data_IF_666894561809
#
_entry.id   IF_666894561809
#
_cell.length_a   1.000
_cell.length_b   1.000
_cell.length_c   1.000
_cell.angle_alpha   90.00
_cell.angle_beta   90.00
_cell.angle_gamma   90.00
#
_symmetry.space_group_name_H-M   'P 1'
#
loop_
_entity.id
_entity.type
_entity.pdbx_description
1 polymer ?
#
# COMPACT_ATOMS: atom_id res chain seq x y z
N UNK A 1 16.82 11.16 2.34
CA UNK A 1 16.60 12.31 2.83
C UNK A 1 14.64 12.49 3.02
N UNK A 2 13.97 12.64 1.98
CA UNK A 2 12.97 12.30 1.90
C UNK A 2 12.20 11.54 2.07
N UNK A 3 12.19 10.21 1.66
CA UNK A 3 11.55 9.00 1.96
C UNK A 3 11.80 8.53 3.26
N UNK A 4 12.79 9.12 3.78
CA UNK A 4 13.12 8.65 5.23
C UNK A 4 11.82 9.48 6.27
N UNK A 5 11.84 10.86 5.99
CA UNK A 5 11.09 11.95 6.48
C UNK A 5 9.22 11.14 6.29
N UNK A 6 8.91 10.70 5.27
CA UNK A 6 8.26 10.33 5.07
C UNK A 6 7.71 9.17 5.83
N UNK A 7 9.02 8.02 5.45
CA UNK A 7 8.15 7.00 6.91
C UNK A 7 7.98 7.45 8.12
N UNK A 8 8.87 8.53 8.83
CA UNK A 8 8.74 8.91 10.07
C UNK A 8 7.09 9.67 10.18
N UNK A 9 7.09 10.46 8.94
CA UNK A 9 5.52 11.28 9.34
C UNK A 9 4.25 10.27 9.06
N UNK A 10 4.38 8.89 8.54
CA UNK A 10 3.41 7.71 8.34
C UNK A 10 3.38 7.10 9.54
N UNK A 11 4.67 6.91 9.94
CA UNK A 11 4.23 6.54 11.52
C UNK A 11 4.15 7.44 12.69
N UNK A 12 4.20 8.40 12.58
CA UNK A 12 3.45 9.55 13.72
C UNK A 12 1.99 9.60 13.40
N UNK A 13 1.53 9.30 14.51
CA UNK A 13 0.45 9.04 15.03
C UNK A 13 -0.91 9.92 14.93
N UNK A 14 -0.22 11.43 14.22
CA UNK A 14 -1.21 11.91 13.90
C UNK A 14 -2.06 12.02 12.54
N UNK A 15 -3.39 11.84 12.45
CA UNK A 15 -3.79 11.95 11.10
C UNK A 15 -3.60 12.88 9.97
N UNK A 16 -3.36 13.84 10.24
CA UNK A 16 -3.40 15.30 9.38
C UNK A 16 -1.71 15.04 8.29
N UNK A 17 -1.22 14.50 9.91
CA UNK A 17 0.63 14.75 8.75
C UNK A 17 0.51 12.97 7.97
N UNK A 18 -0.28 11.72 8.56
CA UNK A 18 -0.34 10.74 7.80
C UNK A 18 -1.58 11.11 6.78
N UNK A 19 -1.93 11.95 6.61
CA UNK A 19 -2.90 11.94 5.02
C UNK A 19 -1.98 12.95 4.39
N UNK A 20 -1.13 13.98 4.97
CA UNK A 20 -0.06 14.79 4.11
C UNK A 20 1.27 13.75 3.69
N UNK A 21 1.42 12.87 4.04
CA UNK A 21 2.44 12.02 3.88
C UNK A 21 2.11 10.98 2.43
N UNK A 22 0.49 10.98 3.00
CA UNK A 22 -0.21 9.76 1.52
C UNK A 22 -0.13 11.14 -0.05
N UNK A 23 -0.50 12.08 0.24
CA UNK A 23 -0.26 12.79 -0.64
C UNK A 23 0.48 12.99 -1.53
N UNK A 24 1.61 13.59 -0.98
CA UNK A 24 3.20 13.95 -0.99
C UNK A 24 3.50 12.51 -1.78
N UNK A 25 3.21 11.33 -1.30
CA UNK A 25 3.40 10.47 -2.08
C UNK A 25 2.98 10.23 -3.08
N UNK A 26 1.78 10.26 -3.36
CA UNK A 26 0.97 10.22 -4.61
C UNK A 26 1.62 11.22 -5.59
N UNK A 27 2.13 12.47 -5.33
CA UNK A 27 3.08 13.56 -6.04
C UNK A 27 4.46 12.52 -6.69
N UNK A 28 4.57 12.50 -5.43
CA UNK A 28 6.00 11.78 -6.23
C UNK A 28 6.07 10.66 -6.92
N UNK A 29 5.35 9.56 -6.50
CA UNK A 29 5.08 8.52 -7.20
C UNK A 29 4.62 8.68 -9.04
N UNK A 30 3.52 9.88 -9.02
CA UNK A 30 3.52 10.57 -10.81
C UNK A 30 4.17 11.10 -10.90
N UNK A 31 4.97 11.83 -10.28
CA UNK A 31 6.43 12.06 -11.19
C UNK A 31 7.70 11.41 -11.44
N UNK A 32 7.81 10.49 -10.53
CA UNK A 32 8.88 9.00 -10.73
C UNK A 32 7.95 8.54 -11.84
N UNK A 33 6.86 8.16 -12.20
CA UNK A 33 6.52 7.14 -13.47
C UNK A 33 6.85 7.88 -14.88
N UNK A 34 7.36 9.44 -14.75
CA UNK A 34 7.59 9.91 -15.93
C UNK A 34 8.96 10.11 -16.20
N UNK A 35 9.78 9.48 -15.41
CA UNK A 35 11.00 8.90 -15.65
C UNK A 35 11.46 7.63 -16.32
N UNK A 36 10.46 6.71 -16.49
CA UNK A 36 10.72 5.25 -17.52
C UNK A 36 11.48 4.60 -16.28
N UNK A 37 10.92 3.64 -16.93
CA UNK A 37 11.35 2.16 -16.38
C UNK A 37 12.92 2.29 -15.56
N UNK A 38 13.60 2.85 -16.09
CA UNK A 38 15.04 3.61 -15.61
C UNK A 38 15.37 4.51 -14.31
N UNK A 39 14.08 4.68 -13.84
CA UNK A 39 13.71 5.28 -12.70
C UNK A 39 14.63 5.00 -11.75
N UNK A 40 15.82 5.78 -10.71
CA UNK A 40 16.55 5.53 -9.88
C UNK A 40 15.65 5.47 -8.23
N UNK A 41 14.66 5.78 -8.71
CA UNK A 41 13.60 6.22 -7.00
C UNK A 41 12.75 4.95 -7.08
N UNK A 42 12.54 4.30 -8.07
CA UNK A 42 11.43 3.42 -7.79
C UNK A 42 11.54 2.50 -6.84
N UNK A 43 12.67 1.68 -6.48
CA UNK A 43 13.17 1.16 -5.64
C UNK A 43 12.55 1.58 -4.17
N UNK A 44 13.34 2.79 -3.80
CA UNK A 44 13.09 3.87 -2.87
C UNK A 44 11.88 4.10 -2.38
N UNK A 45 10.86 4.17 -3.18
CA UNK A 45 9.77 4.64 -3.39
C UNK A 45 8.46 3.19 -2.47
N UNK A 46 9.11 2.66 -3.30
CA UNK A 46 8.64 1.20 -3.26
C UNK A 46 8.53 1.16 -1.86
N UNK A 47 9.75 1.02 -0.67
CA UNK A 47 9.95 1.14 0.30
C UNK A 47 8.57 1.62 1.32
N UNK A 48 7.80 2.32 0.57
CA UNK A 48 6.80 3.31 1.47
C UNK A 48 5.28 2.31 1.31
N UNK A 49 5.30 1.68 0.12
CA UNK A 49 3.77 1.04 -0.38
C UNK A 49 4.13 -0.52 0.98
N UNK A 50 5.19 -0.80 1.04
CA UNK A 50 5.50 -1.72 2.32
C UNK A 50 5.23 -1.28 3.68
N UNK A 51 5.94 0.10 3.98
CA UNK A 51 5.08 0.46 5.25
C UNK A 51 3.82 0.35 5.53
N UNK A 52 3.10 1.46 3.99
CA UNK A 52 1.93 1.22 3.80
C UNK A 52 0.99 0.23 4.26
N UNK A 53 1.17 -0.97 3.74
CA UNK A 53 0.97 -2.06 3.67
C UNK A 53 0.85 -2.64 5.25
N UNK A 54 1.92 -2.79 5.88
CA UNK A 54 2.38 -3.23 7.04
C UNK A 54 1.91 -2.17 8.18
N UNK A 55 1.53 -0.90 8.13
CA UNK A 55 0.75 -0.45 8.97
C UNK A 55 -0.96 -0.52 8.70
N UNK A 56 -1.40 -1.01 7.83
CA UNK A 56 -2.71 -1.37 7.50
C UNK A 56 -3.09 -2.38 8.21
N UNK A 57 -2.37 -3.48 7.79
CA UNK A 57 -2.02 -4.81 8.40
C UNK A 57 -1.58 -5.33 10.03
N UNK A 58 -1.19 -4.45 10.37
CA UNK A 58 -1.02 -3.72 11.93
C UNK A 58 -1.91 -2.80 12.24
N UNK A 59 -3.20 -2.41 12.14
CA UNK A 59 -4.15 -1.76 12.35
C UNK A 59 -3.13 -0.54 13.15
N UNK A 60 -2.08 0.22 12.68
CA UNK A 60 -1.41 1.14 13.32
C UNK A 60 -1.56 2.60 11.91
N UNK A 61 -2.57 2.52 11.09
CA UNK A 61 -3.05 3.24 10.51
C UNK A 61 -4.12 4.55 10.83
N UNK A 62 -4.03 5.79 10.87
CA UNK A 62 -5.37 6.26 11.65
C UNK A 62 -6.44 5.98 10.41
N UNK A 63 -7.81 5.54 11.03
CA UNK A 63 -8.95 5.05 10.03
C UNK A 63 -8.88 6.33 8.28
N UNK A 64 -9.09 7.63 9.34
CA UNK A 64 -9.32 8.43 8.42
C UNK A 64 -8.25 9.06 7.45
N UNK A 65 -7.42 8.12 7.27
CA UNK A 65 -5.81 8.64 6.69
C UNK A 65 -5.79 7.45 5.29
N UNK A 66 -6.69 6.08 5.84
CA UNK A 66 -7.06 4.78 4.97
C UNK A 66 -7.66 5.25 3.49
N UNK A 67 -8.38 6.13 3.13
CA UNK A 67 -8.44 6.62 1.85
C UNK A 67 -7.51 7.25 1.11
N UNK A 68 -6.76 8.08 1.90
CA UNK A 68 -5.46 8.52 1.12
C UNK A 68 -4.44 7.54 1.46
N UNK A 69 -3.85 6.43 1.89
CA UNK A 69 -3.32 5.71 2.20
C UNK A 69 -3.28 4.49 0.81
N UNK A 70 -4.38 4.03 0.30
CA UNK A 70 -4.52 3.36 -0.54
C UNK A 70 -4.66 4.00 -2.00
N UNK A 71 -4.84 5.11 -1.88
CA UNK A 71 -4.38 6.32 -3.41
C UNK A 71 -3.08 6.28 -3.49
N UNK A 72 -2.04 6.32 -2.31
CA UNK A 72 -0.61 6.22 -2.28
C UNK A 72 -0.05 4.65 -2.49
N UNK A 73 -0.77 4.04 -2.12
CA UNK A 73 -0.25 2.14 -2.38
C UNK A 73 -0.52 2.17 -4.31
N UNK A 74 -2.04 2.65 -4.69
CA UNK A 74 -2.40 2.73 -5.92
C UNK A 74 -0.88 3.46 -6.87
N UNK A 75 -0.75 4.71 -6.60
CA UNK A 75 0.30 5.50 -6.95
C UNK A 75 1.82 4.49 -7.08
N UNK A 76 1.77 4.55 -5.94
CA UNK A 76 3.15 3.47 -5.74
C UNK A 76 3.75 2.04 -6.62
N UNK A 77 2.37 1.44 -6.62
CA UNK A 77 2.19 0.24 -7.88
C UNK A 77 2.47 0.99 -9.03
N UNK A 78 1.59 2.17 -9.55
CA UNK A 78 2.13 2.45 -10.81
C UNK A 78 3.60 3.12 -11.41
N UNK A 79 4.24 3.38 -10.19
CA UNK A 79 6.06 2.85 -10.36
C UNK A 79 6.43 1.88 -11.09
N UNK A 80 6.38 0.89 -10.78
CA UNK A 80 6.78 -0.45 -11.09
C UNK A 80 5.68 -1.88 -10.94
N UNK A 81 5.12 -2.01 -11.06
CA UNK A 81 3.58 -2.81 -10.69
C UNK A 81 4.21 -4.32 -10.80
N UNK A 82 5.40 -4.81 -11.53
CA UNK A 82 5.93 -5.94 -11.24
C UNK A 82 6.36 -6.04 -9.48
N UNK A 83 6.53 -5.17 -9.39
CA UNK A 83 7.46 -5.49 -7.73
C UNK A 83 6.03 -5.41 -6.66
N UNK A 84 5.23 -5.57 -6.97
CA UNK A 84 3.84 -5.75 -6.07
C UNK A 84 3.62 -6.91 -5.32
N UNK A 85 3.50 -7.82 -6.60
CA UNK A 85 3.36 -9.65 -5.90
C UNK A 85 5.05 -10.05 -4.94
N UNK A 86 5.96 -9.44 -5.51
CA UNK A 86 6.91 -9.43 -4.64
C UNK A 86 6.97 -8.81 -3.34
N UNK A 87 6.22 -8.02 -2.83
CA UNK A 87 6.06 -7.14 -2.10
C UNK A 87 4.75 -8.22 -1.21
N UNK A 88 4.19 -7.93 -1.78
CA UNK A 88 2.45 -8.89 -0.96
C UNK A 88 2.97 -9.99 -0.50
N UNK A 89 4.46 -10.94 -1.37
CA UNK A 89 4.63 -12.23 -1.15
C UNK A 89 5.84 -12.03 0.41
N UNK A 90 6.42 -10.84 0.63
CA UNK A 90 6.99 -10.14 1.78
C UNK A 90 6.53 -10.30 2.77
N UNK A 91 5.45 -9.47 3.10
CA UNK A 91 4.38 -8.76 3.51
C UNK A 91 3.54 -10.25 4.07
N UNK A 92 3.27 -11.01 3.52
CA UNK A 92 2.53 -12.57 3.98
C UNK A 92 3.70 -13.29 4.87
N UNK A 93 4.87 -13.94 4.28
CA UNK A 93 6.11 -14.80 4.87
C UNK A 93 6.48 -13.56 6.27
N UNK A 94 6.50 -12.44 6.53
CA UNK A 94 6.56 -11.64 7.71
C UNK A 94 5.36 -12.19 8.52
N UNK A 95 4.08 -11.96 8.29
CA UNK A 95 2.79 -11.78 8.83
C UNK A 95 2.28 -13.49 9.15
N UNK A 96 3.19 -14.25 8.43
CA UNK A 96 3.09 -15.83 9.03
C UNK A 96 3.85 -16.38 10.27
N UNK A 97 4.90 -15.53 10.37
CA UNK A 97 5.55 -15.45 12.13
C UNK A 97 4.57 -15.52 13.26
N UNK A 98 3.61 -14.27 13.16
CA UNK A 98 3.19 -13.93 14.07
C UNK A 98 1.23 -14.57 14.01
N UNK A 99 1.18 -15.53 13.18
CA UNK A 99 -0.50 -15.67 12.63
C UNK A 99 -0.61 -16.72 11.47
N UNK A 100 0.38 -17.40 11.62
CA UNK A 100 0.21 -18.73 9.96
C UNK A 100 -0.95 -18.93 10.00
N UNK A 101 -2.24 -19.15 11.03
CA UNK A 101 -3.40 -20.16 10.87
C UNK A 101 -4.45 -18.59 9.75
N UNK A 102 -3.85 -17.37 9.72
CA UNK A 102 -4.73 -16.38 8.77
C UNK A 102 -4.21 -16.33 7.42
N UNK A 103 -2.65 -17.00 7.10
CA UNK A 103 -1.89 -16.82 5.97
C UNK A 103 -2.96 -17.18 4.88
N UNK A 104 -3.95 -17.92 4.71
CA UNK A 104 -4.37 -18.46 3.61
C UNK A 104 -5.38 -17.27 3.42
N UNK A 105 -5.96 -16.31 4.12
CA UNK A 105 -6.84 -15.60 4.09
C UNK A 105 -6.06 -14.51 4.04
N UNK A 106 -5.22 -14.01 4.10
CA UNK A 106 -4.08 -13.16 3.92
C UNK A 106 -3.96 -12.58 2.20
N UNK A 107 -3.70 -14.01 1.84
CA UNK A 107 -3.12 -14.53 0.32
C UNK A 107 -4.02 -13.98 -0.67
N UNK A 108 -5.22 -14.53 0.00
CA UNK A 108 -6.88 -14.35 -1.15
C UNK A 108 -6.96 -12.93 -0.91
N UNK A 109 -6.84 -12.13 0.35
CA UNK A 109 -7.00 -10.73 0.40
C UNK A 109 -6.19 -10.02 -0.94
N UNK A 110 -4.62 -10.41 -0.49
CA UNK A 110 -4.03 -9.72 -1.41
C UNK A 110 -3.97 -9.92 -2.82
N UNK A 111 -4.73 -11.12 -3.30
CA UNK A 111 -5.28 -11.58 -4.75
C UNK A 111 -6.26 -10.85 -4.90
N UNK A 112 -7.18 -10.30 -4.26
CA UNK A 112 -8.66 -9.51 -3.99
C UNK A 112 -7.71 -8.12 -4.68
N UNK A 113 -6.91 -7.52 -4.04
CA UNK A 113 -6.25 -6.66 -3.83
C UNK A 113 -6.04 -5.68 -5.36
N UNK A 114 -5.40 -6.59 -6.39
CA UNK A 114 -4.67 -6.58 -8.03
C UNK A 114 -5.74 -7.02 -8.94
N UNK A 115 -6.69 -7.75 -8.44
CA UNK A 115 -7.57 -8.12 -9.41
C UNK A 115 -8.52 -7.27 -10.17
N UNK A 116 -7.82 -7.71 -11.68
CA UNK A 116 -8.21 -6.86 -13.11
C UNK A 116 -7.90 -5.88 -12.86
N UNK A 117 -6.65 -5.16 -11.94
CA UNK A 117 -5.99 -3.52 -11.88
C UNK A 117 -5.34 -3.82 -12.81
N UNK A 118 -5.38 -2.41 -13.83
CA UNK A 118 -4.08 -2.19 -14.13
C UNK A 118 -3.70 -0.99 -13.57
N UNK A 119 -2.16 -0.86 -13.59
CA UNK A 119 -1.08 0.01 -12.90
C UNK A 119 -1.07 0.68 -13.76
N UNK A 120 -1.74 1.43 -14.53
CA UNK A 120 -1.06 2.68 -15.96
C UNK A 120 -1.75 4.19 -15.10
N UNK A 121 -1.93 3.98 -13.93
CA UNK A 121 -2.47 5.00 -13.28
C UNK A 121 -3.64 6.36 -14.03
N UNK A 122 -4.46 5.58 -14.80
CA UNK A 122 -5.46 6.16 -15.60
C UNK A 122 -6.79 5.77 -14.11
N UNK A 123 -7.50 7.08 -14.50
CA UNK A 123 -8.47 7.48 -13.33
C UNK A 123 -9.54 6.06 -12.67
N UNK A 124 -10.05 5.56 -14.40
CA UNK A 124 -10.87 4.29 -14.71
C UNK A 124 -10.32 2.82 -13.43
N UNK A 125 -8.98 2.67 -13.63
CA UNK A 125 -8.26 2.04 -13.16
C UNK A 125 -8.26 1.74 -11.18
N UNK A 126 -7.45 3.54 -11.03
CA UNK A 126 -7.53 3.75 -9.72
C UNK A 126 -9.16 3.78 -9.03
N UNK A 127 -10.04 4.00 -9.51
CA UNK A 127 -11.10 3.80 -9.16
C UNK A 127 -11.55 2.13 -8.45
N UNK A 128 -11.37 1.65 -10.06
CA UNK A 128 -11.19 0.06 -9.13
C UNK A 128 -10.13 -0.51 -8.01
N UNK A 129 -9.03 0.00 -8.40
CA UNK A 129 -8.51 -0.33 -6.82
C UNK A 129 -8.97 -0.40 -5.84
N UNK A 130 -9.37 1.09 -5.81
CA UNK A 130 -10.04 1.74 -4.42
C UNK A 130 -10.82 0.58 -4.01
N UNK A 131 -12.19 0.72 -5.22
CA UNK A 131 -12.91 -0.86 -4.54
C UNK A 131 -12.96 -1.99 -4.40
N UNK A 132 -11.51 -2.59 -4.51
CA UNK A 132 -10.65 -3.85 -4.35
C UNK A 132 -10.22 -3.45 -2.83
N UNK A 133 -9.55 -2.13 -2.69
CA UNK A 133 -8.90 -2.16 -1.41
C UNK A 133 -9.71 -1.87 0.14
N UNK A 134 -10.95 -1.47 0.16
CA UNK A 134 -11.95 -1.43 0.63
C UNK A 134 -12.94 -2.84 1.02
N UNK A 135 -12.48 -3.84 0.18
CA UNK A 135 -12.90 -5.05 0.07
C UNK A 135 -11.88 -6.03 0.90
N UNK A 136 -10.35 -5.45 0.02
CA UNK A 136 -9.17 -6.09 0.93
C UNK A 136 -9.19 -5.76 2.65
N UNK A 137 -9.49 -4.30 2.80
CA UNK A 137 -9.42 -3.79 4.48
C UNK A 137 -10.58 -4.73 4.95
N UNK A 138 -11.72 -4.69 4.33
CA UNK A 138 -12.88 -5.63 5.38
C UNK A 138 -12.43 -7.03 5.69
N UNK A 139 -11.79 -7.70 4.37
CA UNK A 139 -11.42 -9.02 4.70
C UNK A 139 -9.81 -8.57 5.72
N UNK A 140 -9.42 -8.02 5.66
CA UNK A 140 -7.99 -7.88 6.41
C UNK A 140 -8.64 -7.74 8.39
N UNK A 141 -9.07 -6.75 8.59
CA UNK A 141 -9.93 -6.55 9.87
C UNK A 141 -10.64 -7.53 10.23
N UNK A 142 -11.45 -8.18 9.41
CA UNK A 142 -12.48 -8.94 9.84
C UNK A 142 -11.70 -10.32 10.11
N UNK A 143 -10.56 -10.67 9.63
CA UNK A 143 -9.74 -11.79 10.34
C UNK A 143 -8.63 -11.57 11.87
N UNK A 144 -8.52 -10.39 11.56
CA UNK A 144 -7.99 -9.53 12.79
C UNK A 144 -8.18 -9.25 14.28
N UNK A 145 -9.51 -8.82 13.83
CA UNK A 145 -10.31 -8.36 14.79
C UNK A 145 -10.94 -9.17 15.59
N UNK A 146 -10.94 -10.63 14.97
CA UNK A 146 -11.60 -11.98 15.30
C UNK A 146 -10.65 -12.71 16.69
N UNK A 147 -9.59 -12.19 17.25
CA UNK A 147 -8.49 -12.83 18.00
C UNK A 147 -9.38 -12.51 19.85
#
# INVERSE_FOLDING_TARGET
MVVSALRVGLTAVSCDVSTLCCDTIVGLSNKARTLGDDNPYALSLLTLAELLLMLIIKMEIPPDSIPAAGAAIYALTCVKPALLEGLARQLIEAFAINDPANVPRLEEAFGVLTNGVLFDGLRPHKLRFQDNFDKFLASVHGFLIVK
#
